data_IF_863622591061
#
_entry.id   IF_863622591061
#
_cell.length_a   1.000
_cell.length_b   1.000
_cell.length_c   1.000
_cell.angle_alpha   90.00
_cell.angle_beta   90.00
_cell.angle_gamma   90.00
#
_symmetry.space_group_name_H-M   'P 1'
#
loop_
_entity.id
_entity.type
_entity.pdbx_description
1 polymer ?
#
# COMPACT_ATOMS: atom_id res chain seq x y z
N UNK A 1 -13.90 10.82 -18.78
CA UNK A 1 -13.82 11.49 -17.93
C UNK A 1 -14.88 10.90 -16.52
N UNK A 2 -15.17 9.86 -16.57
CA UNK A 2 -15.96 9.56 -15.63
C UNK A 2 -15.40 8.90 -14.27
N UNK A 3 -14.60 8.38 -14.71
CA UNK A 3 -13.33 7.86 -13.71
C UNK A 3 -12.73 9.53 -12.82
N UNK A 4 -12.00 10.11 -13.37
CA UNK A 4 -12.00 11.20 -12.71
C UNK A 4 -13.08 12.16 -12.04
N UNK A 5 -14.27 11.68 -11.93
CA UNK A 5 -15.38 12.19 -11.06
C UNK A 5 -15.65 11.25 -10.27
N UNK A 6 -14.73 10.41 -9.72
CA UNK A 6 -14.84 9.12 -8.69
C UNK A 6 -14.41 10.03 -7.55
N UNK A 7 -14.87 10.25 -6.76
CA UNK A 7 -14.45 10.96 -5.77
C UNK A 7 -13.00 10.25 -4.73
N UNK A 8 -12.48 11.00 -4.59
CA UNK A 8 -11.28 10.35 -4.25
C UNK A 8 -10.00 9.50 -5.31
N UNK A 9 -10.50 9.88 -6.33
CA UNK A 9 -9.58 9.61 -7.51
C UNK A 9 -8.72 10.93 -8.16
N UNK A 10 -7.94 11.54 -7.72
CA UNK A 10 -6.78 12.82 -7.94
C UNK A 10 -7.01 12.89 -9.52
N UNK A 11 -6.38 11.62 -10.07
CA UNK A 11 -6.17 11.92 -12.19
C UNK A 11 -6.64 10.53 -12.44
N UNK A 12 -6.85 10.45 -13.82
CA UNK A 12 -7.36 9.62 -14.63
C UNK A 12 -6.09 9.76 -15.89
N UNK A 13 -5.40 9.15 -15.63
CA UNK A 13 -4.21 9.36 -16.59
C UNK A 13 -4.03 8.01 -18.02
N UNK A 14 -4.01 8.65 -19.44
CA UNK A 14 -4.43 7.69 -20.70
C UNK A 14 -3.94 7.98 -21.84
N UNK A 15 -3.89 6.65 -22.62
CA UNK A 15 -2.79 7.07 -23.75
C UNK A 15 -1.69 7.69 -23.82
N UNK A 16 -0.85 8.29 -24.23
CA UNK A 16 0.47 8.98 -24.21
C UNK A 16 0.90 9.66 -23.16
N UNK A 17 -0.20 10.12 -22.40
CA UNK A 17 0.22 10.83 -21.32
C UNK A 17 0.78 9.93 -20.18
N UNK A 18 0.81 8.76 -20.00
CA UNK A 18 1.21 7.66 -19.09
C UNK A 18 2.69 7.62 -19.42
N UNK A 19 3.17 8.13 -20.77
CA UNK A 19 4.69 8.28 -20.60
C UNK A 19 5.44 8.89 -19.41
N UNK A 20 4.66 10.51 -19.33
CA UNK A 20 5.15 10.88 -18.55
C UNK A 20 5.15 10.80 -16.76
N UNK A 21 4.76 9.45 -16.14
CA UNK A 21 4.52 8.40 -15.53
C UNK A 21 5.86 7.66 -15.33
N UNK A 22 6.36 7.35 -16.40
CA UNK A 22 7.04 6.61 -16.91
C UNK A 22 6.39 4.82 -16.99
N UNK A 23 4.69 4.81 -17.06
CA UNK A 23 3.80 3.87 -17.03
C UNK A 23 3.36 3.30 -18.94
N UNK A 24 4.19 4.05 -19.83
CA UNK A 24 4.08 3.40 -21.56
C UNK A 24 4.48 1.95 -21.84
N UNK A 25 4.35 1.40 -21.05
CA UNK A 25 5.02 -0.23 -21.40
C UNK A 25 3.57 -0.97 -21.62
N UNK A 26 3.99 -2.00 -22.30
CA UNK A 26 2.75 -3.01 -22.75
C UNK A 26 1.83 -3.31 -21.86
N UNK A 27 2.44 -3.74 -20.42
CA UNK A 27 1.99 -4.20 -19.20
C UNK A 27 1.38 -3.25 -18.50
N UNK A 28 1.42 -2.23 -19.13
CA UNK A 28 0.41 -1.15 -18.31
C UNK A 28 -1.27 -1.18 -18.66
N UNK A 29 -1.82 -0.84 -17.50
CA UNK A 29 -3.18 -0.27 -17.82
C UNK A 29 -3.36 0.27 -19.16
N UNK A 30 -4.47 0.42 -19.93
CA UNK A 30 -5.22 1.74 -20.89
C UNK A 30 -4.95 2.83 -20.17
N UNK A 31 -5.93 2.71 -18.73
CA UNK A 31 -6.15 3.53 -17.58
C UNK A 31 -5.15 3.91 -16.50
N UNK A 32 -4.33 4.69 -16.24
CA UNK A 32 -3.74 4.89 -14.81
C UNK A 32 -4.63 5.48 -13.91
N UNK A 33 -5.32 5.36 -12.57
CA UNK A 33 -5.63 6.23 -11.68
C UNK A 33 -4.69 6.22 -10.40
N UNK A 34 -4.78 7.77 -10.22
CA UNK A 34 -3.79 8.00 -9.48
C UNK A 34 -5.02 8.72 -8.38
N UNK A 35 -4.58 8.23 -6.82
CA UNK A 35 -5.64 9.02 -5.93
C UNK A 35 -5.02 9.97 -5.19
N UNK A 36 -6.33 10.42 -4.97
CA UNK A 36 -5.60 12.01 -3.90
C UNK A 36 -5.12 11.57 -2.60
N UNK A 37 -4.29 12.56 -2.51
CA UNK A 37 -3.40 12.39 -1.40
C UNK A 37 -3.64 11.90 0.08
N UNK A 38 -5.05 12.13 0.44
CA UNK A 38 -5.81 11.42 1.60
C UNK A 38 -6.15 10.40 1.57
N UNK A 39 -6.61 9.69 0.16
CA UNK A 39 -7.33 8.55 0.14
C UNK A 39 -6.55 7.76 -0.80
N UNK A 40 -6.92 6.26 -0.45
CA UNK A 40 -6.30 5.16 -1.13
C UNK A 40 -7.16 4.18 -2.27
N UNK A 41 -6.74 3.11 -3.17
CA UNK A 41 -7.55 2.38 -3.96
C UNK A 41 -7.80 0.94 -2.59
N UNK A 42 -8.82 0.72 -2.16
CA UNK A 42 -8.75 -0.24 -1.06
C UNK A 42 -9.50 -1.36 -1.76
N UNK A 43 -9.22 -2.33 -1.06
CA UNK A 43 -9.60 -4.16 -1.63
C UNK A 43 -10.74 -4.46 -1.73
N UNK A 44 -11.63 -3.96 -0.91
CA UNK A 44 -13.03 -4.36 -0.54
C UNK A 44 -13.60 -4.74 -1.66
N UNK A 45 -14.31 -5.85 -2.07
CA UNK A 45 -15.20 -6.09 -3.57
C UNK A 45 -16.69 -6.13 -3.39
N UNK A 46 -16.79 -6.08 -1.82
CA UNK A 46 -18.10 -6.19 -1.31
C UNK A 46 -18.51 -5.01 -0.80
N UNK A 47 -20.34 -4.39 -1.03
CA UNK A 47 -20.86 -3.11 -0.61
C UNK A 47 -21.05 -2.99 0.44
N UNK A 48 -21.31 -4.02 1.38
CA UNK A 48 -22.11 -3.99 2.37
C UNK A 48 -20.97 -5.20 3.46
N UNK A 49 -20.96 -4.75 4.65
CA UNK A 49 -19.81 -5.16 5.59
C UNK A 49 -20.28 -6.79 6.41
N UNK A 50 -21.71 -6.82 6.56
CA UNK A 50 -22.33 -7.97 6.98
C UNK A 50 -22.30 -9.36 5.50
N UNK A 51 -21.80 -8.73 4.36
CA UNK A 51 -21.33 -9.16 3.24
C UNK A 51 -20.45 -9.73 3.22
N UNK A 52 -19.03 -9.50 3.95
CA UNK A 52 -17.61 -9.62 3.86
C UNK A 52 -17.63 -10.93 4.37
N UNK A 53 -16.37 -11.89 4.06
CA UNK A 53 -15.95 -12.60 3.54
C UNK A 53 -14.92 -13.21 5.40
N UNK A 54 -14.96 -14.30 5.61
CA UNK A 54 -14.64 -14.51 6.89
C UNK A 54 -13.41 -14.16 6.98
N UNK A 55 -12.18 -14.46 5.99
CA UNK A 55 -11.03 -14.28 6.28
C UNK A 55 -10.57 -12.39 5.75
N UNK A 56 -11.36 -11.84 5.69
CA UNK A 56 -11.39 -9.98 5.29
C UNK A 56 -10.92 -9.49 6.41
N UNK A 57 -11.29 -9.93 7.77
CA UNK A 57 -11.10 -9.70 9.48
C UNK A 57 -9.98 -9.99 9.89
N UNK A 58 -9.33 -11.28 8.99
CA UNK A 58 -8.03 -12.41 9.27
C UNK A 58 -6.97 -11.44 8.93
N UNK A 59 -5.70 -11.27 10.32
CA UNK A 59 -4.53 -10.84 9.60
C UNK A 59 -3.90 -12.37 8.77
N UNK A 60 -3.77 -12.07 7.39
CA UNK A 60 -3.38 -12.92 6.03
C UNK A 60 -2.83 -12.62 5.16
N UNK A 61 -1.29 -12.08 5.36
CA UNK A 61 -0.67 -11.12 4.53
C UNK A 61 -0.08 -11.91 3.27
N UNK A 62 -0.16 -13.36 3.83
CA UNK A 62 0.26 -13.66 2.49
C UNK A 62 -1.06 -14.83 1.63
N UNK A 63 -2.27 -14.53 2.04
CA UNK A 63 -2.95 -15.22 1.48
C UNK A 63 -4.46 -14.75 1.00
N UNK A 64 -4.22 -13.04 1.08
CA UNK A 64 -5.28 -11.93 0.80
C UNK A 64 -4.37 -11.81 -0.98
N UNK A 65 -5.29 -11.59 -1.63
CA UNK A 65 -4.46 -10.91 -3.32
C UNK A 65 -4.16 -9.60 -2.69
N UNK A 66 -3.02 -9.60 -3.06
CA UNK A 66 -2.42 -7.73 -2.68
C UNK A 66 -1.80 -7.97 -1.22
N UNK A 67 -1.29 -6.40 -0.77
CA UNK A 67 -1.32 -5.54 0.50
C UNK A 67 -2.63 -5.01 0.71
N UNK A 68 -3.07 -5.91 1.84
CA UNK A 68 -3.98 -4.97 2.47
C UNK A 68 -3.63 -3.93 3.94
N UNK A 69 -3.17 -2.40 4.05
CA UNK A 69 -2.97 -1.88 5.16
C UNK A 69 -3.98 -1.52 5.72
N UNK A 70 -5.30 -2.01 5.97
CA UNK A 70 -6.01 -2.59 6.96
C UNK A 70 -5.63 -3.16 8.25
N UNK A 71 -4.50 -4.36 7.39
CA UNK A 71 -4.01 -5.34 8.41
C UNK A 71 -2.77 -4.12 9.41
N UNK A 72 -2.99 -3.04 9.41
CA UNK A 72 -1.92 -2.93 10.51
C UNK A 72 -2.55 -1.72 11.50
N UNK A 73 -3.78 -2.62 11.68
CA UNK A 73 -4.61 -1.53 12.26
C UNK A 73 -5.49 -3.03 13.21
N UNK A 74 -5.68 -2.57 14.59
CA UNK A 74 -6.53 -3.26 15.27
C UNK A 74 -8.00 -2.65 15.31
N UNK A 75 -9.40 -3.48 14.92
CA UNK A 75 -11.07 -2.39 14.58
C UNK A 75 -11.10 -2.07 15.69
N UNK A 76 -11.04 -0.55 15.54
CA UNK A 76 -11.75 0.24 16.70
C UNK A 76 -12.78 -0.03 17.27
N UNK A 77 -13.54 -1.07 17.05
CA UNK A 77 -14.80 -1.25 17.51
C UNK A 77 -14.45 -2.57 18.79
N UNK A 78 -13.18 -2.95 18.66
CA UNK A 78 -12.85 -3.38 20.14
C UNK A 78 -12.51 -2.61 20.96
N UNK A 79 -13.17 -2.42 22.20
CA UNK A 79 -12.68 -1.56 23.52
C UNK A 79 -11.55 -2.31 23.95
N UNK A 80 -11.31 -3.57 23.84
CA UNK A 80 -9.63 -4.00 24.57
C UNK A 80 -9.55 -4.82 23.39
N UNK A 81 -8.84 -4.31 21.89
CA UNK A 81 -7.89 -5.39 20.78
C UNK A 81 -7.45 -6.44 21.66
N UNK A 82 -5.98 -5.98 22.85
CA UNK A 82 -5.23 -6.77 22.66
C UNK A 82 -5.72 -7.69 23.79
N UNK A 83 -6.98 -7.57 24.34
CA UNK A 83 -7.27 -8.78 25.62
C UNK A 83 -8.21 -9.94 24.14
N UNK A 84 -8.79 -9.43 23.16
CA UNK A 84 -9.68 -9.47 22.04
C UNK A 84 -8.47 -10.68 21.24
N UNK A 85 -7.33 -10.17 20.75
CA UNK A 85 -6.32 -11.04 20.56
C UNK A 85 -5.55 -12.13 20.85
N UNK A 86 -5.51 -11.65 22.49
CA UNK A 86 -5.10 -12.78 23.29
C UNK A 86 -6.22 -14.07 23.49
N UNK A 87 -7.15 -13.82 23.48
CA UNK A 87 -8.77 -14.70 23.16
C UNK A 87 -8.19 -15.52 22.67
N UNK A 88 -8.06 -14.66 20.93
CA UNK A 88 -8.15 -15.87 20.07
C UNK A 88 -7.21 -16.56 19.92
N UNK A 89 -5.44 -15.92 20.92
CA UNK A 89 -4.59 -17.01 20.38
C UNK A 89 -4.82 -18.28 21.92
N UNK A 90 -5.40 -17.75 22.51
CA UNK A 90 -5.76 -18.72 23.58
C UNK A 90 -6.43 -20.29 22.81
N UNK A 91 -8.19 -19.45 22.17
CA UNK A 91 -8.52 -20.08 21.62
C UNK A 91 -7.89 -21.32 20.43
N UNK A 92 -6.94 -20.73 19.38
CA UNK A 92 -6.77 -21.71 18.85
C UNK A 92 -5.41 -22.71 19.26
N UNK A 93 -4.88 -22.20 20.43
CA UNK A 93 -3.91 -22.77 21.05
C UNK A 93 -4.65 -24.61 22.34
N UNK A 94 -5.68 -24.40 22.40
CA UNK A 94 -6.80 -24.89 22.83
C UNK A 94 -7.66 -26.06 21.73
N UNK A 95 -7.37 -25.59 20.41
CA UNK A 95 -7.37 -26.79 19.28
C UNK A 95 -8.82 -26.34 18.22
N UNK A 96 -8.95 -25.09 19.18
CA UNK A 96 -10.79 -24.61 18.56
C UNK A 96 -10.33 -23.61 16.96
N UNK A 97 -10.81 -24.26 16.20
CA UNK A 97 -10.97 -23.68 14.34
C UNK A 97 -11.39 -21.87 14.74
N UNK A 98 -10.60 -21.12 14.96
CA UNK A 98 -11.08 -19.88 14.74
C UNK A 98 -9.94 -18.80 13.85
N UNK A 99 -10.80 -17.63 13.30
CA UNK A 99 -9.58 -16.94 12.70
C UNK A 99 -8.91 -15.75 13.52
N UNK A 100 -8.29 -15.69 13.30
CA UNK A 100 -7.67 -13.97 14.02
C UNK A 100 -8.33 -12.75 13.55
N UNK A 101 -9.47 -12.52 13.82
CA UNK A 101 -10.34 -11.82 13.34
C UNK A 101 -10.14 -9.86 14.14
N UNK A 102 -9.19 -9.66 13.72
CA UNK A 102 -8.69 -8.13 14.77
C UNK A 102 -8.60 -7.27 13.34
N UNK A 103 -8.70 -7.26 12.04
CA UNK A 103 -8.98 -6.04 11.21
C UNK A 103 -10.02 -5.24 11.14
N UNK A 104 -9.88 -4.26 10.76
CA UNK A 104 -10.89 -3.77 10.57
C UNK A 104 -11.42 -3.59 9.16
N UNK A 105 -13.33 -3.61 8.47
CA UNK A 105 -13.30 -3.51 7.26
C UNK A 105 -13.52 -2.14 6.96
N UNK A 106 -13.49 -0.93 7.58
CA UNK A 106 -13.18 0.22 7.39
C UNK A 106 -12.18 0.88 6.88
N UNK A 107 -11.96 0.52 5.43
CA UNK A 107 -10.49 1.08 4.70
C UNK A 107 -10.46 2.51 5.08
N UNK A 108 -11.03 3.69 5.73
CA UNK A 108 -11.15 5.19 5.56
C UNK A 108 -9.91 5.65 7.05
N UNK A 109 -9.77 4.03 7.98
CA UNK A 109 -8.84 4.49 8.72
C UNK A 109 -7.19 4.49 8.00
N UNK A 110 -7.07 4.27 6.61
CA UNK A 110 -6.12 4.15 6.06
C UNK A 110 -6.36 5.13 5.63
N UNK A 111 -5.00 6.61 5.35
CA UNK A 111 -5.23 7.83 4.72
C UNK A 111 -4.38 7.61 3.56
N UNK A 112 -3.54 6.82 3.33
CA UNK A 112 -3.01 6.85 1.91
C UNK A 112 -2.22 5.24 2.25
N UNK A 113 -1.54 5.17 0.49
CA UNK A 113 -0.30 3.74 0.85
C UNK A 113 0.08 4.25 -0.19
N UNK A 114 0.83 3.11 -0.85
CA UNK A 114 2.31 3.79 -1.80
C UNK A 114 1.77 3.39 -3.50
N UNK A 115 2.44 4.48 -3.88
CA UNK A 115 2.32 4.31 -5.30
C UNK A 115 2.21 5.35 -5.80
N UNK A 116 1.53 6.81 -4.82
CA UNK A 116 1.49 8.23 -5.55
C UNK A 116 3.11 8.88 -4.84
N UNK A 117 3.56 9.62 -6.66
CA UNK A 117 4.83 10.30 -5.89
C UNK A 117 4.99 11.57 -4.79
N UNK A 118 5.77 11.99 -4.09
CA UNK A 118 5.59 12.76 -3.01
C UNK A 118 5.52 14.52 -4.22
N UNK A 119 4.47 14.99 -3.35
CA UNK A 119 4.07 16.47 -3.72
C UNK A 119 5.62 17.44 -3.31
N UNK A 120 6.02 17.28 -2.53
CA UNK A 120 7.07 18.07 -1.81
C UNK A 120 8.21 17.32 -1.98
N UNK A 121 9.69 17.37 -2.49
CA UNK A 121 10.89 16.76 -2.38
C UNK A 121 11.45 16.53 -1.34
N UNK A 122 10.59 17.05 -0.05
CA UNK A 122 11.04 16.98 1.54
C UNK A 122 10.85 15.38 2.43
N UNK A 123 9.00 15.18 1.62
CA UNK A 123 8.81 14.14 2.13
C UNK A 123 8.93 13.07 0.67
N UNK A 124 9.73 12.97 -0.18
CA UNK A 124 10.19 11.89 -1.11
C UNK A 124 11.14 11.07 -0.37
N UNK A 125 11.64 10.32 -0.81
CA UNK A 125 13.05 9.46 -0.70
C UNK A 125 13.84 10.04 -0.28
N UNK A 126 14.78 9.65 0.44
CA UNK A 126 15.92 10.61 1.08
C UNK A 126 17.06 8.94 0.77
N UNK A 127 18.12 9.24 0.22
CA UNK A 127 19.74 8.58 -0.20
C UNK A 127 20.50 9.00 1.13
N UNK A 128 20.89 8.50 1.98
CA UNK A 128 22.02 8.39 2.91
C UNK A 128 23.15 7.65 2.83
N UNK A 129 24.35 7.71 2.78
CA UNK A 129 25.26 6.67 2.03
C UNK A 129 26.50 7.24 2.85
N UNK A 130 27.79 6.54 3.13
CA UNK A 130 28.71 7.10 3.05
C UNK A 130 29.73 6.45 1.80
N UNK A 131 30.87 7.17 1.31
CA UNK A 131 31.61 6.74 -0.40
C UNK A 131 31.55 8.36 -0.98
N UNK A 132 31.72 7.82 -2.51
CA UNK A 132 31.31 8.58 -3.25
C UNK A 132 30.21 9.28 -3.47
N UNK A 133 29.94 10.77 -3.51
CA UNK A 133 29.03 11.35 -3.65
C UNK A 133 27.95 11.18 -4.99
N UNK A 134 27.04 10.90 -5.36
CA UNK A 134 26.50 10.90 -6.35
C UNK A 134 26.23 12.39 -7.17
N UNK A 135 26.20 12.66 -8.28
CA UNK A 135 26.42 13.89 -8.72
C UNK A 135 24.91 14.02 -9.24
N UNK A 136 24.57 16.03 -8.16
CA UNK A 136 23.51 16.13 -8.61
C UNK A 136 22.78 15.71 -7.00
N UNK A 137 21.25 16.71 -7.03
CA UNK A 137 20.93 16.74 -5.75
C UNK A 137 19.89 15.97 -5.57
N UNK A 138 19.11 15.26 -7.03
CA UNK A 138 18.01 14.41 -6.76
C UNK A 138 18.57 12.94 -7.93
N UNK A 139 19.12 11.59 -7.43
CA UNK A 139 19.33 10.56 -7.60
C UNK A 139 18.11 9.96 -8.53
N UNK A 140 18.38 9.47 -9.65
CA UNK A 140 16.80 8.19 -10.11
C UNK A 140 17.33 6.91 -9.46
N UNK A 141 16.15 6.45 -8.84
CA UNK A 141 15.70 5.27 -8.26
C UNK A 141 16.97 4.22 -8.92
N UNK A 142 16.72 4.54 -10.43
CA UNK A 142 17.19 3.16 -11.19
C UNK A 142 19.13 3.05 -11.35
N UNK A 143 19.43 4.40 -11.04
CA UNK A 143 20.97 4.54 -10.44
C UNK A 143 21.34 3.96 -8.82
N UNK A 144 20.53 3.85 -8.04
CA UNK A 144 20.65 3.01 -6.56
C UNK A 144 21.65 1.77 -7.39
N UNK A 145 21.67 0.87 -7.79
CA UNK A 145 21.79 -0.15 -7.80
C UNK A 145 23.60 -0.06 -8.22
N UNK A 146 23.83 0.91 -9.18
CA UNK A 146 25.22 1.55 -10.08
C UNK A 146 25.91 2.06 -8.61
N UNK A 147 25.43 2.99 -7.52
CA UNK A 147 25.85 3.32 -6.78
C UNK A 147 26.20 2.57 -6.02
N UNK A 148 25.78 1.55 -5.28
CA UNK A 148 25.62 0.16 -4.35
C UNK A 148 27.04 -0.04 -5.48
N UNK A 149 26.71 -1.03 -6.24
CA UNK A 149 28.18 -1.75 -6.78
C UNK A 149 29.35 -1.05 -7.25
N UNK A 150 29.52 0.35 -6.83
CA UNK A 150 30.79 1.40 -7.09
C UNK A 150 31.29 1.60 -5.59
N UNK A 151 30.34 1.45 -4.70
CA UNK A 151 30.79 1.64 -3.20
C UNK A 151 31.40 0.27 -2.60
N UNK A 152 31.22 -1.07 -3.71
CA UNK A 152 31.86 -1.94 -3.00
C UNK A 152 32.71 -2.26 -3.85
N UNK A 153 33.26 -1.92 -5.08
CA UNK A 153 34.41 -2.31 -6.11
C UNK A 153 33.79 -3.37 -7.08
N UNK A 154 32.62 -3.48 -7.19
CA UNK A 154 31.76 -4.45 -8.30
C UNK A 154 31.88 -4.29 -9.62
N UNK A 155 32.21 -3.13 -9.89
CA UNK A 155 31.76 -2.38 -11.35
C UNK A 155 32.90 -3.01 -12.45
#
# INVERSE_FOLDING_TARGET
DVLAAVPGVGSAVVGDERAALGLDHDRSGEVVLLSDRSAWFAYPFWLDDARAPDYARAVAIHHKPGFDPCELFFDPKFRLPKLHAARRLAQKKLGFRTTFDVVPLDAGIVKGSHGLPAADPRDGAILIGHGPKPTGETVPMTAVRDLVLGALDLM
#
